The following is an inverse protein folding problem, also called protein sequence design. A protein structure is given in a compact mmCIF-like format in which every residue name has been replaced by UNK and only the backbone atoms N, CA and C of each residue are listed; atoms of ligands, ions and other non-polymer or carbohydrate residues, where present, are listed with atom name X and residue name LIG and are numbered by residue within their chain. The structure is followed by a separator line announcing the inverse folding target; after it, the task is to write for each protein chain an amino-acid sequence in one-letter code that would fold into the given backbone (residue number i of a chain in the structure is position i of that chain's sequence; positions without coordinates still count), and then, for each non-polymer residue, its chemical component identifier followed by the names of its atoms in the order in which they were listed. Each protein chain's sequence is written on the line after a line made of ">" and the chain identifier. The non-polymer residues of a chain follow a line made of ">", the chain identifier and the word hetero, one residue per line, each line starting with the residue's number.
data_IF_347992255366
#
_entry.id   IF_347992255366
#
_cell.length_a   1.000
_cell.length_b   1.000
_cell.length_c   1.000
_cell.angle_alpha   90.00
_cell.angle_beta   90.00
_cell.angle_gamma   90.00
#
_symmetry.space_group_name_H-M   'P 1'
#
loop_
_entity.id
_entity.type
_entity.pdbx_description
1 polymer ?
#
# COMPACT_ATOMS: atom_id res chain seq x y z
N UNK A 1 -15.74 6.12 8.66
CA UNK A 1 -15.49 4.62 8.76
C UNK A 1 -14.64 4.32 9.29
N UNK A 2 -14.20 3.56 10.28
CA UNK A 2 -12.73 2.56 10.35
C UNK A 2 -12.06 2.91 9.90
N UNK A 3 -10.52 3.63 9.57
CA UNK A 3 -9.27 3.46 8.97
C UNK A 3 -8.74 1.91 8.79
N UNK A 4 -8.88 1.20 9.43
CA UNK A 4 -8.56 -0.40 9.37
C UNK A 4 -9.64 -1.34 9.06
N UNK A 5 -10.56 -0.54 9.00
CA UNK A 5 -11.74 -1.67 8.09
C UNK A 5 -11.42 -2.19 6.76
N UNK A 6 -11.84 -3.70 6.74
CA UNK A 6 -10.97 -4.24 5.58
C UNK A 6 -11.43 -3.84 4.51
N UNK A 7 -10.44 -4.11 3.43
CA UNK A 7 -10.91 -4.06 2.14
C UNK A 7 -12.26 -4.39 1.78
N UNK A 8 -12.68 -5.50 2.12
CA UNK A 8 -14.29 -5.77 1.77
C UNK A 8 -15.23 -5.36 2.63
N UNK A 9 -14.78 -4.66 3.67
CA UNK A 9 -15.81 -3.86 4.80
C UNK A 9 -16.12 -2.73 3.85
N UNK A 10 -14.65 -1.95 3.76
CA UNK A 10 -14.78 -0.93 2.59
C UNK A 10 -16.07 -0.58 1.58
N UNK A 11 -15.35 -1.51 0.66
CA UNK A 11 -15.89 -2.04 -0.79
C UNK A 11 -17.64 -2.07 -0.05
N UNK A 12 -18.07 -2.94 1.11
CA UNK A 12 -19.45 -3.20 1.24
C UNK A 12 -20.24 -2.18 1.64
N UNK A 13 -19.48 -1.14 2.27
CA UNK A 13 -19.76 0.25 3.48
C UNK A 13 -20.34 1.00 1.98
N UNK A 14 -19.01 1.06 1.03
CA UNK A 14 -19.01 1.96 -0.84
C UNK A 14 -20.50 1.09 -1.38
N UNK A 15 -20.88 0.43 -1.64
CA UNK A 15 -22.00 -0.59 -2.06
C UNK A 15 -23.37 -0.24 -1.38
N UNK A 16 -23.29 -0.22 -0.03
CA UNK A 16 -24.32 0.38 0.81
C UNK A 16 -24.58 1.96 0.36
N UNK A 17 -23.74 2.97 0.24
CA UNK A 17 -24.01 3.75 0.50
C UNK A 17 -23.77 4.45 1.49
N UNK A 18 -23.53 3.93 2.93
CA UNK A 18 -22.51 4.37 3.89
C UNK A 18 -21.79 5.22 3.72
N UNK A 19 -20.72 4.81 3.30
CA UNK A 19 -20.04 6.28 2.51
C UNK A 19 -19.78 6.43 1.06
N UNK A 20 -19.66 7.47 0.50
CA UNK A 20 -18.86 7.45 -0.71
C UNK A 20 -17.80 6.93 -0.38
N UNK A 21 -17.42 6.83 -1.88
CA UNK A 21 -16.20 6.04 -2.43
C UNK A 21 -15.02 7.65 -2.59
N UNK A 22 -15.76 8.66 -3.07
CA UNK A 22 -14.70 9.90 -2.75
C UNK A 22 -14.39 10.28 -1.64
N UNK A 23 -15.72 10.15 -0.09
CA UNK A 23 -15.69 10.83 1.13
C UNK A 23 -14.12 9.66 0.98
N UNK A 24 -14.31 8.66 1.13
CA UNK A 24 -13.35 7.67 1.48
C UNK A 24 -11.93 7.84 1.31
N UNK A 25 -11.35 7.72 -0.43
CA UNK A 25 -10.72 8.85 -0.56
C UNK A 25 -10.10 10.04 0.05
N UNK A 26 -10.74 10.65 0.30
CA UNK A 26 -10.23 12.38 0.86
C UNK A 26 -10.04 11.68 1.97
N UNK A 27 -10.76 10.64 3.06
CA UNK A 27 -10.29 10.68 4.52
C UNK A 27 -8.93 10.03 4.90
N UNK A 28 -8.76 9.20 3.82
CA UNK A 28 -7.49 8.49 3.72
C UNK A 28 -6.29 9.44 2.94
N UNK A 29 -6.83 10.17 2.28
CA UNK A 29 -5.55 11.52 1.33
C UNK A 29 -4.83 12.44 2.43
N UNK A 30 -6.04 12.81 3.51
CA UNK A 30 -5.90 13.32 4.83
C UNK A 30 -5.16 12.71 5.44
N UNK A 31 -5.43 11.74 6.16
CA UNK A 31 -4.74 10.62 6.94
C UNK A 31 -3.22 10.61 6.62
N UNK A 32 -3.14 9.91 5.46
CA UNK A 32 -2.09 10.22 4.75
C UNK A 32 -0.91 11.20 4.70
N UNK A 33 -1.34 12.13 4.80
CA UNK A 33 -0.83 14.05 4.95
C UNK A 33 -0.17 14.12 6.46
N UNK A 34 -0.96 13.66 6.90
CA UNK A 34 -1.46 13.74 8.70
C UNK A 34 0.13 12.69 9.38
N UNK A 35 -0.09 11.26 8.67
CA UNK A 35 0.62 10.30 9.87
C UNK A 35 1.59 9.73 8.62
N UNK A 36 2.02 10.02 7.90
CA UNK A 36 3.02 9.19 6.85
C UNK A 36 4.39 10.08 6.79
N UNK A 37 5.03 11.33 7.28
CA UNK A 37 5.67 12.24 7.41
C UNK A 37 6.56 11.71 8.80
N UNK A 38 6.05 10.48 9.63
CA UNK A 38 6.93 9.82 10.48
C UNK A 38 6.84 8.52 9.87
N UNK A 39 6.44 7.56 8.67
CA UNK A 39 6.56 6.33 8.30
C UNK A 39 7.24 6.17 7.13
N UNK A 40 7.16 7.76 6.52
CA UNK A 40 7.76 7.73 5.33
C UNK A 40 7.48 6.22 3.92
N UNK A 41 6.36 6.29 3.99
CA UNK A 41 5.70 4.73 3.59
C UNK A 41 5.28 4.96 2.03
N UNK A 42 4.61 6.24 1.29
CA UNK A 42 4.36 6.69 -0.13
C UNK A 42 5.55 7.69 -0.03
N UNK A 43 6.54 7.38 -1.84
CA UNK A 43 7.03 8.51 -2.23
C UNK A 43 5.79 9.17 -3.06
N UNK A 44 4.83 9.15 -3.19
CA UNK A 44 4.25 10.09 -3.54
C UNK A 44 2.50 9.86 -4.01
N UNK A 45 1.79 10.89 -3.31
CA UNK A 45 0.10 10.27 -3.34
C UNK A 45 -0.56 10.84 -4.65
N UNK A 46 -1.46 10.12 -5.44
CA UNK A 46 -2.12 10.22 -6.23
C UNK A 46 -3.60 11.07 -6.19
N UNK A 47 -3.63 11.90 -5.32
CA UNK A 47 -5.03 12.35 -5.30
C UNK A 47 -5.86 12.82 -6.02
N UNK A 48 -5.64 13.29 -7.35
CA UNK A 48 -6.66 13.45 -8.28
C UNK A 48 -6.52 12.17 -9.33
N UNK A 49 -5.79 11.60 -9.36
CA UNK A 49 -6.35 9.90 -9.69
C UNK A 49 -7.36 9.38 -8.87
N UNK A 50 -7.52 9.21 -7.94
CA UNK A 50 -7.97 8.19 -7.24
C UNK A 50 -9.21 8.81 -6.72
N UNK A 51 -9.19 10.57 -6.49
CA UNK A 51 -10.72 10.59 -6.67
C UNK A 51 -11.38 10.83 -7.66
N UNK A 52 -10.64 10.68 -9.18
CA UNK A 52 -11.24 10.52 -10.62
C UNK A 52 -11.67 8.83 -10.72
N UNK A 53 -10.94 8.20 -10.31
CA UNK A 53 -11.40 6.45 -9.88
C UNK A 53 -12.72 6.66 -9.00
N UNK A 54 -12.66 7.06 -7.55
CA UNK A 54 -13.42 7.06 -7.21
C UNK A 54 -15.03 7.23 -7.26
N UNK A 55 -15.06 8.69 -8.21
CA UNK A 55 -16.08 9.01 -8.65
C UNK A 55 -16.46 8.56 -10.50
N UNK A 56 -15.88 7.59 -10.44
CA UNK A 56 -16.28 6.86 -11.98
C UNK A 56 -17.21 6.15 -11.52
N UNK A 57 -17.55 5.34 -10.69
CA UNK A 57 -18.36 4.95 -9.58
C UNK A 57 -18.89 3.43 -10.03
N UNK A 58 -18.16 3.23 -11.09
CA UNK A 58 -19.17 1.99 -11.87
C UNK A 58 -17.39 0.96 -12.47
N UNK A 59 -16.41 1.77 -11.69
CA UNK A 59 -15.16 0.67 -11.79
C UNK A 59 -15.23 -0.81 -11.61
N UNK A 60 -15.78 -1.24 -11.50
CA UNK A 60 -15.97 -3.09 -11.76
C UNK A 60 -16.66 -3.90 -11.10
N UNK A 61 -18.19 -3.52 -10.22
CA UNK A 61 -18.98 -4.41 -9.70
C UNK A 61 -17.93 -5.31 -8.93
N UNK A 62 -16.82 -5.67 -8.39
CA UNK A 62 -16.09 -6.59 -7.62
C UNK A 62 -15.58 -6.30 -6.73
N UNK A 63 -15.96 -7.46 -6.04
CA UNK A 63 -15.65 -7.64 -4.23
C UNK A 63 -14.78 -6.32 -3.76
N UNK A 64 -13.73 -6.08 -4.44
CA UNK A 64 -13.09 -4.47 -4.18
C UNK A 64 -13.17 -3.54 -4.47
N UNK A 65 -14.28 -3.08 -5.57
CA UNK A 65 -15.03 -1.81 -5.76
C UNK A 65 -15.18 -0.69 -4.90
N UNK A 66 -14.41 0.36 -4.80
CA UNK A 66 -14.46 1.41 -3.90
C UNK A 66 -13.28 1.45 -2.35
N UNK A 67 -12.69 0.12 -2.49
CA UNK A 67 -11.62 -0.02 -1.25
C UNK A 67 -10.21 1.27 -1.73
N UNK A 68 -9.94 1.72 -1.13
CA UNK A 68 -8.82 2.19 -1.17
C UNK A 68 -7.27 1.10 -1.26
N UNK A 69 -6.14 1.26 -2.36
CA UNK A 69 -5.23 1.06 -2.66
C UNK A 69 -3.70 1.54 -2.77
N UNK A 70 -2.65 1.35 -2.46
CA UNK A 70 -1.52 1.80 -3.06
C UNK A 70 -0.53 0.43 -3.85
N UNK A 71 0.35 1.35 -4.54
CA UNK A 71 0.90 0.31 -5.71
C UNK A 71 2.80 1.17 -5.76
N UNK A 72 3.26 -0.38 -5.15
CA UNK A 72 4.82 -0.31 -5.29
C UNK A 72 5.42 0.64 -5.95
N UNK A 73 6.51 1.27 -5.66
CA UNK A 73 6.99 1.65 -6.81
C UNK A 73 8.07 1.07 -7.86
N UNK A 74 7.85 -0.24 -8.17
CA UNK A 74 8.78 -0.97 -9.13
C UNK A 74 7.61 -1.71 -10.38
N UNK A 75 6.12 -1.36 -10.27
CA UNK A 75 5.31 -1.63 -10.97
C UNK A 75 4.47 -0.76 -11.84
N UNK A 76 4.44 -0.37 -13.67
CA UNK A 76 4.75 1.23 -13.85
C UNK A 76 3.07 1.39 -14.21
N UNK A 77 3.19 2.47 -13.89
CA UNK A 77 1.85 3.57 -14.06
C UNK A 77 1.59 4.49 -14.76
N UNK A 78 0.69 4.42 -15.86
CA UNK A 78 0.81 5.51 -16.78
C UNK A 78 0.82 7.32 -16.40
N UNK A 79 1.19 8.24 -16.77
CA UNK A 79 1.63 9.46 -16.72
C UNK A 79 1.95 9.62 -14.55
N UNK A 80 2.52 8.78 -14.14
CA UNK A 80 3.14 8.75 -12.56
C UNK A 80 4.61 8.68 -12.58
N UNK A 81 5.65 8.80 -11.81
CA UNK A 81 6.62 8.57 -11.29
C UNK A 81 7.01 7.16 -11.11
N UNK A 82 7.87 6.00 -11.57
CA UNK A 82 8.62 5.24 -11.67
C UNK A 82 10.05 4.96 -11.13
N UNK A 83 10.40 5.19 -9.97
CA UNK A 83 12.10 5.64 -9.55
C UNK A 83 12.86 4.07 -9.98
N UNK A 84 12.06 3.38 -9.23
CA UNK A 84 12.37 1.79 -8.57
C UNK A 84 13.39 2.06 -7.26
N UNK A 85 12.89 3.18 -6.69
CA UNK A 85 13.43 3.38 -5.37
C UNK A 85 15.17 3.94 -5.36
N UNK A 86 15.72 4.03 -7.14
CA UNK A 86 16.78 4.74 -7.66
C UNK A 86 16.74 5.81 -7.85
N UNK A 87 17.75 6.69 -7.57
CA UNK A 87 18.65 7.98 -8.03
C UNK A 87 18.42 8.17 -9.89
N UNK A 88 18.73 7.08 -10.46
CA UNK A 88 19.19 6.90 -11.77
C UNK A 88 17.96 7.02 -12.26
N UNK A 89 16.26 6.51 -11.68
CA UNK A 89 15.17 6.94 -12.43
C UNK A 89 14.31 7.93 -11.11
N UNK A 90 14.75 8.89 -10.81
CA UNK A 90 14.27 9.82 -9.92
C UNK A 90 13.30 10.87 -11.14
N UNK A 91 13.77 11.02 -11.77
CA UNK A 91 12.79 11.94 -13.64
C UNK A 91 11.67 11.17 -14.00
N UNK A 92 12.02 9.39 -13.93
CA UNK A 92 11.53 8.58 -14.75
C UNK A 92 9.93 8.72 -14.22
N UNK A 93 9.32 8.52 -15.58
CA UNK A 93 7.65 8.90 -15.72
C UNK A 93 7.13 7.30 -16.37
N UNK A 94 6.35 6.63 -16.20
CA UNK A 94 5.52 5.52 -16.50
C UNK A 94 4.72 6.02 -18.07
N UNK A 95 5.05 5.48 -18.71
CA UNK A 95 4.49 5.63 -20.09
C UNK A 95 3.40 5.00 -20.32
N UNK A 96 3.20 3.71 -19.68
CA UNK A 96 2.09 3.02 -19.87
C UNK A 96 1.86 2.60 -18.27
N UNK A 97 0.47 1.76 -18.38
CA UNK A 97 0.37 0.89 -16.73
C UNK A 97 0.37 -0.48 -17.12
N UNK A 98 1.56 -1.14 -16.35
CA UNK A 98 1.69 -2.56 -15.92
C UNK A 98 0.33 -3.18 -15.82
N UNK A 99 0.15 -4.43 -16.28
CA UNK A 99 -0.98 -5.14 -16.21
C UNK A 99 -1.81 -5.46 -14.96
N UNK A 100 -0.99 -5.54 -14.08
CA UNK A 100 -1.86 -5.65 -12.06
C UNK A 100 -2.17 -4.07 -12.24
N UNK A 101 -1.40 -2.97 -12.80
CA UNK A 101 -1.77 -1.90 -11.95
C UNK A 101 -3.14 -1.46 -13.13
N UNK A 102 -3.51 -1.68 -14.69
CA UNK A 102 -4.60 -2.16 -15.62
C UNK A 102 -5.45 -2.61 -14.54
N UNK A 103 -5.43 -3.77 -13.94
CA UNK A 103 -6.39 -4.98 -13.58
C UNK A 103 -6.93 -4.38 -12.12
N UNK A 104 -6.13 -3.39 -11.50
CA UNK A 104 -6.28 -2.50 -9.90
C UNK A 104 -7.38 -1.43 -10.66
N UNK A 105 -6.87 -1.02 -11.65
CA UNK A 105 -8.14 -0.18 -12.16
C UNK A 105 -9.64 -0.60 -12.78
N UNK A 106 -9.28 -1.26 -13.55
CA UNK A 106 -10.51 -1.87 -13.27
C UNK A 106 -11.36 -3.22 -12.38
N UNK A 107 -10.77 -3.26 -11.45
CA UNK A 107 -11.29 -3.80 -10.09
C UNK A 107 -11.75 -2.90 -9.66
N UNK A 108 -11.84 -1.45 -9.94
CA UNK A 108 -12.59 -0.08 -9.16
C UNK A 108 -12.03 0.30 -7.96
N UNK A 109 -10.27 0.03 -7.77
CA UNK A 109 -9.86 0.60 -6.71
C UNK A 109 -8.98 1.80 -6.67
N UNK A 110 -9.27 2.65 -5.81
CA UNK A 110 -8.54 3.66 -5.59
C UNK A 110 -7.70 3.90 -5.44
N UNK A 111 -6.58 4.23 -5.93
CA UNK A 111 -4.68 4.08 -5.72
C UNK A 111 -4.24 5.62 -5.40
N UNK A 112 -4.54 5.17 -4.08
CA UNK A 112 -3.86 7.05 -3.21
C UNK A 112 -2.65 6.80 -3.60
N UNK A 113 -1.75 6.11 -3.75
CA UNK A 113 -0.54 6.44 -4.15
C UNK A 113 0.71 5.83 -4.72
N UNK A 114 2.12 6.09 -4.59
CA UNK A 114 2.80 4.81 -5.22
C UNK A 114 3.55 5.11 -3.42
N UNK A 115 4.29 3.63 -3.44
CA UNK A 115 4.73 3.13 -1.91
C UNK A 115 6.08 3.23 -2.11
N UNK A 116 7.51 3.59 -1.13
CA UNK A 116 8.39 3.24 -1.00
C UNK A 116 8.78 1.90 -1.16
N UNK A 117 10.39 1.76 -1.89
CA UNK A 117 10.46 0.13 -1.92
C UNK A 117 12.26 0.77 -1.86
N UNK A 118 13.24 -0.12 -1.53
CA UNK A 118 14.72 0.03 -1.30
C UNK A 118 14.95 -0.23 -3.27
N UNK A 119 15.87 -0.08 -3.32
CA UNK A 119 16.42 0.25 -4.89
C UNK A 119 16.30 -0.89 -5.82
N UNK A 120 15.93 -0.86 -6.54
CA UNK A 120 15.11 -1.63 -7.50
C UNK A 120 14.63 -3.12 -6.98
N UNK A 121 14.14 -2.94 -5.63
CA UNK A 121 13.40 -3.95 -4.74
C UNK A 121 14.79 -5.12 -4.65
N UNK A 122 16.27 -4.65 -4.29
CA UNK A 122 16.42 -5.82 -4.07
C UNK A 122 17.24 -6.04 -2.65
N UNK A 123 16.84 -5.33 -1.41
CA UNK A 123 16.82 -6.08 -0.37
C UNK A 123 15.57 -5.77 0.83
N UNK A 124 15.65 -6.68 1.58
CA UNK A 124 14.94 -6.68 2.37
C UNK A 124 14.73 -6.23 3.50
N UNK A 125 14.94 -4.62 3.51
CA UNK A 125 14.67 -3.84 4.14
C UNK A 125 14.04 -2.49 3.36
N UNK A 126 13.41 -1.65 3.72
CA UNK A 126 13.20 -0.41 2.93
C UNK A 126 14.20 0.78 4.04
N UNK A 127 15.41 0.85 3.52
CA UNK A 127 16.50 1.62 4.41
C UNK A 127 16.74 1.67 3.48
N UNK A 128 18.02 3.12 3.21
CA UNK A 128 18.54 3.68 1.85
C UNK A 128 17.81 3.68 0.68
N UNK A 129 18.11 4.38 0.01
CA UNK A 129 17.88 5.05 -1.38
C UNK A 129 17.34 6.06 -1.96
N UNK A 130 17.05 6.40 -2.80
CA UNK A 130 16.46 7.50 -3.04
C UNK A 130 15.02 8.26 -1.83
N UNK A 131 14.27 7.29 -1.61
CA UNK A 131 13.16 7.87 -0.52
C UNK A 131 13.87 7.79 1.13
N UNK A 132 14.87 7.26 1.36
CA UNK A 132 15.14 7.44 2.89
C UNK A 132 14.48 6.52 3.39
N UNK A 133 14.17 6.30 4.87
CA UNK A 133 13.76 4.79 5.28
C UNK A 133 12.86 4.65 5.97
N UNK A 134 11.91 4.19 5.58
CA UNK A 134 10.58 4.05 6.16
C UNK A 134 10.90 2.95 7.39
N UNK A 135 9.38 3.73 8.32
CA UNK A 135 9.27 2.88 9.31
C UNK A 135 8.23 2.19 9.74
N UNK A 136 8.44 1.26 10.92
CA UNK A 136 7.61 0.13 11.09
C UNK A 136 6.35 0.86 12.07
N UNK A 137 4.98 0.81 11.85
CA UNK A 137 3.99 1.36 12.27
C UNK A 137 3.79 0.73 13.69
N UNK A 138 4.35 -0.07 14.02
CA UNK A 138 4.80 -1.15 15.62
C UNK A 138 5.90 -0.20 16.23
N UNK A 139 6.57 0.35 16.02
CA UNK A 139 7.96 0.95 16.53
C UNK A 139 8.58 1.33 15.24
N UNK A 140 8.84 2.66 15.29
CA UNK A 140 9.31 3.78 14.55
C UNK A 140 11.02 3.46 14.44
N UNK A 141 11.88 2.84 15.26
CA UNK A 141 12.93 2.33 15.55
C UNK A 141 13.13 1.11 14.85
N UNK A 142 12.29 0.33 14.23
CA UNK A 142 12.17 -0.54 13.69
C UNK A 142 11.93 -1.01 12.42
N UNK A 143 12.65 -1.81 11.51
CA UNK A 143 11.92 -2.05 9.99
C UNK A 143 11.28 -1.98 9.67
N UNK A 144 10.33 -1.86 8.88
CA UNK A 144 9.04 -2.38 8.15
C UNK A 144 9.56 -3.23 7.02
N UNK A 145 10.53 -4.08 7.13
CA UNK A 145 11.12 -4.94 5.95
C UNK A 145 10.84 -4.65 4.55
N UNK A 146 11.22 -5.42 3.84
CA UNK A 146 11.52 -4.80 2.26
C UNK A 146 11.31 -6.48 1.32
N UNK A 147 11.24 -6.25 -0.12
CA UNK A 147 11.09 -4.54 -0.51
C UNK A 147 9.99 -3.93 -0.65
N UNK A 148 8.75 -4.39 -0.07
CA UNK A 148 7.57 -3.85 -0.61
C UNK A 148 7.49 -3.19 1.11
N UNK A 149 8.24 -2.40 1.90
CA UNK A 149 7.97 -2.09 3.22
C UNK A 149 7.32 -1.24 3.50
N UNK A 150 7.38 0.11 2.14
CA UNK A 150 6.31 1.28 1.69
C UNK A 150 4.68 0.60 2.04
N UNK A 151 4.84 -0.33 1.23
CA UNK A 151 3.42 -1.04 1.03
C UNK A 151 2.71 -1.64 2.20
N UNK A 152 3.28 -1.88 2.92
CA UNK A 152 3.02 -3.05 4.92
C UNK A 152 2.97 -1.73 5.62
N UNK A 153 3.82 -0.99 5.47
CA UNK A 153 3.64 0.31 6.99
C UNK A 153 2.45 1.05 6.71
N UNK A 154 2.32 1.48 5.02
CA UNK A 154 0.89 2.03 5.13
C UNK A 154 -0.37 1.07 5.65
N UNK A 155 -0.22 0.09 5.53
CA UNK A 155 -1.34 -0.45 5.55
C UNK A 155 -1.62 -1.01 6.93
N UNK A 156 -0.25 -1.83 7.37
CA UNK A 156 -0.15 -1.34 8.70
C UNK A 156 -0.63 -0.38 9.62
N UNK A 157 -0.19 0.83 8.92
CA UNK A 157 -0.61 2.36 9.79
C UNK A 157 -2.21 2.87 9.46
N UNK A 158 -3.32 1.75 8.77
CA UNK A 158 -4.54 2.44 8.22
C UNK A 158 -4.56 3.68 7.63
N UNK A 159 -3.45 3.73 6.30
CA UNK A 159 -3.26 4.82 5.28
C UNK A 159 -3.86 4.06 3.68
N UNK A 160 -4.15 2.68 3.84
CA UNK A 160 -4.78 2.39 3.00
C UNK A 160 -5.38 0.62 3.48
N UNK A 161 -6.88 0.30 2.87
CA UNK A 161 -7.01 -0.77 2.88
C UNK A 161 -6.89 -2.46 2.12
N UNK A 162 -5.66 -2.30 1.43
CA UNK A 162 -5.24 -2.91 0.99
C UNK A 162 -4.01 -2.66 0.36
N UNK A 163 -2.57 -3.74 -0.28
CA UNK A 163 -1.68 -3.03 -1.02
C UNK A 163 -1.26 -3.64 -2.02
N UNK A 164 -0.45 -3.70 -3.05
CA UNK A 164 0.15 -4.26 -4.36
C UNK A 164 1.57 -4.21 -3.95
N UNK A 165 2.56 -5.39 -3.69
CA UNK A 165 3.57 -5.21 -3.68
C UNK A 165 4.33 -6.46 -4.86
N UNK A 166 5.52 -6.55 -4.86
CA UNK A 166 6.18 -7.78 -5.30
C UNK A 166 7.30 -8.42 -4.61
N UNK A 167 7.21 -9.92 -5.03
CA UNK A 167 8.33 -10.90 -4.32
C UNK A 167 9.01 -11.61 -5.08
N UNK A 168 10.06 -11.73 -4.97
CA UNK A 168 11.15 -12.42 -5.70
C UNK A 168 11.52 -13.62 -4.20
N UNK A 169 12.37 -12.78 -3.27
CA UNK A 169 12.92 -13.51 -2.23
C UNK A 169 12.36 -13.43 -1.15
N UNK A 170 11.14 -12.92 -0.56
CA UNK A 170 10.12 -12.67 0.27
C UNK A 170 9.52 -11.32 0.45
N UNK A 171 10.23 -10.71 -0.55
CA UNK A 171 9.64 -9.02 -0.74
C UNK A 171 8.38 -8.56 -0.82
N UNK A 172 7.00 -9.85 -0.68
CA UNK A 172 6.29 -9.65 0.29
C UNK A 172 5.70 -9.64 1.47
N UNK A 173 5.89 -11.09 1.67
CA UNK A 173 6.18 -12.05 2.92
C UNK A 173 6.73 -11.75 4.25
N UNK A 174 8.28 -10.73 3.78
CA UNK A 174 8.68 -10.15 5.32
C UNK A 174 8.41 -9.22 5.68
N UNK A 175 8.29 -8.33 4.46
CA UNK A 175 7.48 -6.66 5.39
C UNK A 175 5.91 -7.21 5.74
N UNK A 176 5.04 -7.89 5.59
CA UNK A 176 4.14 -8.13 6.16
C UNK A 176 4.52 -8.96 7.22
N UNK A 177 5.09 -9.82 7.64
CA UNK A 177 5.42 -10.35 9.25
C UNK A 177 6.19 -9.57 9.92
N UNK A 178 7.01 -8.41 9.41
CA UNK A 178 7.57 -7.27 10.19
C UNK A 178 6.09 -6.23 10.53
N UNK A 179 5.30 -6.33 9.67
CA UNK A 179 3.86 -5.24 10.09
C UNK A 179 2.70 -5.99 10.17
N UNK A 180 3.27 -6.93 11.11
CA UNK A 180 1.79 -8.04 11.12
C UNK A 180 0.47 -8.27 10.24
N UNK A 181 1.18 -8.34 8.76
CA UNK A 181 -0.09 -8.61 7.84
C UNK A 181 -0.40 -9.71 7.25
N UNK A 182 -1.13 -9.91 6.61
CA UNK A 182 -1.37 -11.18 5.20
C UNK A 182 -0.58 -10.68 4.40
N UNK A 183 0.10 -11.33 3.75
CA UNK A 183 1.04 -11.01 2.63
C UNK A 183 1.40 -12.38 1.75
N UNK A 184 0.93 -12.37 0.44
CA UNK A 184 0.88 -13.32 -0.45
C UNK A 184 1.83 -13.10 -2.07
N UNK A 185 3.07 -14.23 -1.71
CA UNK A 185 3.56 -14.38 -3.33
C UNK A 185 2.69 -15.20 -3.88
N UNK A 186 1.82 -15.33 -5.07
CA UNK A 186 1.48 -16.35 -5.86
C UNK A 186 1.84 -17.27 -6.56
N UNK A 187 1.73 -18.26 -7.08
CA UNK A 187 2.61 -18.75 -7.86
C UNK A 187 3.11 -18.13 -9.30
N UNK A 188 4.18 -18.30 -10.06
CA UNK A 188 4.62 -17.96 -11.13
C UNK A 188 3.62 -17.84 -11.80
N UNK A 189 3.66 -16.95 -13.03
CA UNK A 189 2.68 -17.21 -14.27
C UNK A 189 0.97 -16.77 -13.29
N UNK A 190 0.74 -16.40 -12.19
CA UNK A 190 -0.63 -15.99 -11.91
C UNK A 190 -1.19 -15.20 -12.31
N UNK A 191 -0.33 -14.17 -11.82
CA UNK A 191 -0.29 -12.68 -12.62
C UNK A 191 0.45 -12.17 -13.60
N UNK A 192 0.17 -11.65 -14.38
CA UNK A 192 0.87 -11.16 -15.87
C UNK A 192 2.03 -10.45 -15.62
N UNK A 193 3.29 -10.12 -15.20
CA UNK A 193 4.47 -9.38 -15.18
C UNK A 193 4.30 -8.33 -16.41
N UNK A 194 3.70 -8.42 -17.52
CA UNK A 194 3.80 -7.70 -18.61
C UNK A 194 2.96 -5.85 -18.07
N UNK A 195 3.31 -5.47 -19.48
CA UNK A 195 3.69 -5.15 -21.17
C UNK A 195 4.84 -5.31 -20.97
N UNK A 196 5.55 -4.43 -20.13
CA UNK A 196 6.90 -3.99 -20.14
C UNK A 196 7.92 -4.89 -20.06
N UNK A 197 7.54 -5.72 -19.22
CA UNK A 197 8.55 -6.86 -18.64
C UNK A 197 8.24 -8.39 -19.09
N UNK A 198 8.80 -9.67 -19.75
CA UNK A 198 7.98 -10.52 -19.90
C UNK A 198 8.07 -11.61 -18.56
N UNK A 199 9.38 -11.44 -17.97
CA UNK A 199 9.31 -12.04 -16.61
C UNK A 199 10.46 -11.54 -15.38
N UNK A 200 10.40 -11.23 -13.92
CA UNK A 200 11.46 -10.68 -13.24
C UNK A 200 12.08 -11.97 -12.54
N UNK A 201 13.49 -11.90 -12.53
CA UNK A 201 14.39 -12.67 -12.08
C UNK A 201 13.89 -14.32 -11.93
N UNK A 202 14.26 -14.11 -13.52
CA UNK A 202 14.25 -15.80 -13.90
C UNK A 202 12.74 -16.86 -13.85
N UNK A 203 12.00 -15.29 -13.16
CA UNK A 203 10.40 -16.29 -13.09
C UNK A 203 10.36 -16.44 -11.28
N UNK A 204 11.31 -15.84 -10.51
CA UNK A 204 11.40 -15.72 -9.09
C UNK A 204 10.58 -14.84 -8.76
N UNK A 205 10.34 -13.41 -9.03
CA UNK A 205 10.28 -12.37 -8.61
C UNK A 205 8.40 -12.83 -9.42
N UNK A 206 7.50 -12.61 -8.45
CA UNK A 206 6.36 -12.17 -9.36
C UNK A 206 5.36 -10.87 -8.63
N UNK A 207 4.31 -10.27 -9.29
CA UNK A 207 3.25 -9.83 -8.52
C UNK A 207 2.62 -9.99 -7.12
N UNK A 208 2.67 -9.18 -5.93
CA UNK A 208 1.64 -9.96 -4.67
C UNK A 208 0.91 -8.95 -3.90
N UNK A 209 0.10 -9.14 -2.93
CA UNK A 209 -0.31 -8.45 -2.78
C UNK A 209 0.03 -8.92 -0.80
N UNK A 210 -0.85 -7.20 -0.07
CA UNK A 210 -1.01 -7.56 1.60
C UNK A 210 -1.77 -6.97 1.82
N UNK A 211 -2.65 -7.81 2.31
CA UNK A 211 -4.14 -7.29 3.45
C UNK A 211 -3.93 -7.51 4.84
N UNK A 212 -4.76 -6.94 5.27
CA UNK A 212 -5.53 -7.52 7.34
C UNK A 212 -5.79 -8.57 6.89
N UNK A 213 -6.44 -8.91 5.98
CA UNK A 213 -7.23 -10.19 6.38
C UNK A 213 -6.77 -11.29 4.71
N UNK A 214 -7.04 -12.78 5.58
CA UNK A 214 -7.04 -13.58 4.06
C UNK A 214 -7.95 -13.60 3.13
N UNK A 215 -9.09 -12.90 3.58
CA UNK A 215 -10.19 -12.64 2.60
C UNK A 215 -9.88 -11.51 1.65
N UNK A 216 -9.58 -10.27 2.07
CA UNK A 216 -9.14 -9.30 1.17
C UNK A 216 -7.75 -9.70 0.43
N UNK A 217 -6.86 -10.03 1.01
CA UNK A 217 -5.58 -10.47 -0.27
C UNK A 217 -6.16 -11.83 -0.94
N UNK A 218 -6.98 -12.47 -0.75
CA UNK A 218 -7.67 -13.74 -1.84
C UNK A 218 -8.58 -13.04 -2.84
N UNK A 219 -9.61 -11.80 -2.04
CA UNK A 219 -10.16 -11.06 -3.64
C UNK A 219 -9.19 -10.27 -4.33
N UNK A 220 -7.98 -9.75 -3.64
CA UNK A 220 -6.72 -9.11 -4.54
C UNK A 220 -6.42 -9.83 -5.37
N UNK A 221 -5.88 -11.29 -5.03
CA UNK A 221 -5.27 -11.89 -6.23
C UNK A 221 -6.94 -12.34 -7.38
N UNK A 222 -7.54 -12.72 -6.95
CA UNK A 222 -9.30 -12.67 -8.00
C UNK A 222 -9.07 -11.50 -8.56
N UNK A 223 -9.04 -10.30 -8.31
CA UNK A 223 -8.81 -8.99 -8.93
C UNK A 223 -7.28 -9.15 -10.29
N UNK A 224 -6.60 -9.52 -9.78
CA UNK A 224 -5.13 -9.47 -10.47
C UNK A 224 -4.78 -10.37 -11.12
N UNK A 225 -5.12 -11.75 -10.97
CA UNK A 225 -4.72 -13.42 -11.35
C UNK A 225 -5.47 -13.21 -13.08
N UNK A 226 -5.14 -14.21 -13.57
CA UNK A 226 -5.27 -14.84 -15.07
C UNK A 226 -3.82 -13.85 -15.90
N UNK A 227 -3.37 -14.90 -17.28
CA UNK A 227 -2.81 -14.54 -18.33
C UNK A 227 -3.50 -13.20 -19.22
N UNK A 228 -2.32 -12.51 -19.92
CA UNK A 228 -2.46 -11.68 -20.63
C UNK A 228 -1.71 -11.92 -21.85
N UNK A 229 -1.61 -11.08 -23.32
CA UNK A 229 -1.57 -11.04 -24.91
C UNK A 229 0.63 -10.93 -24.04
N UNK A 230 1.40 -11.41 -24.48
CA UNK A 230 2.67 -11.09 -24.23
C UNK A 230 3.37 -11.97 -23.16
N UNK A 231 2.10 -12.57 -21.90
CA UNK A 231 3.15 -13.82 -21.02
C UNK A 231 3.81 -14.58 -21.50
N UNK A 232 4.70 -14.95 -21.52
CA UNK A 232 5.70 -16.19 -22.03
C UNK A 232 4.75 -17.65 -21.15
N UNK A 233 4.85 -17.48 -19.83
CA UNK A 233 4.50 -18.74 -19.44
C UNK A 233 2.86 -18.29 -18.43
N UNK A 234 2.14 -19.03 -18.04
CA UNK A 234 0.85 -18.88 -17.00
C UNK A 234 0.30 -19.97 -15.88
N UNK A 235 0.03 -19.52 -15.28
CA UNK A 235 -0.78 -20.56 -14.06
C UNK A 235 -2.45 -20.15 -14.23
N UNK A 236 -3.54 -21.09 -14.82
CA UNK A 236 -4.57 -21.02 -15.27
C UNK A 236 -5.32 -21.01 -13.47
N UNK A 237 -6.02 -19.75 -13.54
CA UNK A 237 -7.07 -19.60 -11.91
C UNK A 237 -8.15 -20.66 -12.20
N UNK A 238 -7.98 -21.31 -11.09
CA UNK A 238 -8.76 -22.31 -11.24
C UNK A 238 -10.11 -22.56 -10.32
N UNK A 239 -10.45 -21.32 -10.11
CA UNK A 239 -11.71 -20.76 -9.70
C UNK A 239 -11.62 -19.31 -8.96
N UNK A 240 -12.60 -19.03 -7.99
CA UNK A 240 -12.36 -17.55 -7.08
C UNK A 240 -11.34 -18.09 -5.63
N UNK A 241 -10.63 -17.42 -5.74
CA UNK A 241 -9.63 -17.55 -4.24
C UNK A 241 -10.18 -16.95 -2.91
N UNK A 242 -11.09 -15.72 -3.20
CA UNK A 242 -11.93 -15.95 -2.00
C UNK A 242 -13.29 -16.09 -1.52
N UNK A 243 -13.78 -16.52 -2.81
CA UNK A 243 -15.10 -17.94 -2.46
C UNK A 243 -14.21 -19.17 -1.84
N UNK A 244 -12.97 -19.77 -1.87
CA UNK A 244 -12.34 -20.51 -1.41
C UNK A 244 -12.16 -20.57 -0.04
N UNK A 245 -11.95 -18.92 0.70
CA UNK A 245 -11.94 -18.83 1.81
C UNK A 245 -12.93 -18.83 2.79
N UNK A 246 -14.27 -18.76 2.01
CA UNK A 246 -15.24 -19.05 2.79
C UNK A 246 -15.86 -20.36 3.04
N UNK A 247 -15.01 -21.33 2.45
CA UNK A 247 -15.44 -22.48 2.43
C UNK A 247 -15.13 -23.15 3.87
N UNK A 248 -16.34 -24.00 4.74
CA UNK A 248 -16.18 -24.43 6.30
C UNK A 248 -14.56 -25.07 6.39
N UNK A 249 -14.18 -26.00 5.78
CA UNK A 249 -12.50 -26.57 5.89
C UNK A 249 -11.90 -25.97 5.80
N UNK A 250 -11.56 -24.38 5.37
CA UNK A 250 -10.81 -23.67 5.56
C UNK A 250 -10.97 -22.89 6.82
N UNK A 251 -11.56 -22.56 7.54
CA UNK A 251 -12.53 -21.68 8.27
C UNK A 251 -11.47 -22.46 9.91
N UNK A 252 -11.66 -23.57 9.89
CA UNK A 252 -10.98 -24.14 11.12
C UNK A 252 -9.46 -23.88 11.52
N UNK A 253 -8.87 -23.27 10.39
CA UNK A 253 -7.36 -23.19 10.52
C UNK A 253 -7.16 -21.87 10.43
N UNK A 254 -7.73 -20.95 10.34
CA UNK A 254 -7.71 -19.89 9.97
C UNK A 254 -8.35 -19.01 11.81
N UNK A 255 -8.97 -19.71 12.14
CA UNK A 255 -9.43 -19.14 13.58
C UNK A 255 -8.94 -18.57 14.78
N UNK A 256 -7.76 -19.14 14.71
CA UNK A 256 -6.28 -18.69 15.60
C UNK A 256 -6.52 -17.12 16.15
N UNK A 257 -6.32 -16.50 14.66
CA UNK A 257 -5.89 -15.19 14.52
C UNK A 257 -6.76 -13.91 14.74
N UNK A 258 -8.00 -14.46 14.52
CA UNK A 258 -8.93 -13.36 14.52
C UNK A 258 -9.27 -12.68 15.68
N UNK A 259 -9.06 -12.99 17.18
CA UNK A 259 -9.89 -12.65 18.53
C UNK A 259 -8.35 -11.91 19.16
N UNK A 260 -6.74 -11.73 18.96
CA UNK A 260 -6.07 -11.00 19.04
C UNK A 260 -5.69 -9.69 18.52
N UNK A 261 -6.14 -9.33 17.21
CA UNK A 261 -5.88 -8.46 16.72
C UNK A 261 -7.16 -7.10 16.94
N UNK A 262 -8.42 -7.79 17.26
CA UNK A 262 -9.30 -6.29 17.83
C UNK A 262 -8.90 -5.85 18.84
N UNK A 263 -8.11 -6.52 19.98
CA UNK A 263 -7.82 -5.84 20.83
C UNK A 263 -6.86 -4.82 20.86
N UNK A 264 -6.44 -4.76 20.04
CA UNK A 264 -5.17 -3.58 20.21
C UNK A 264 -4.81 -2.65 19.23
N UNK A 265 -5.94 -2.59 18.19
CA UNK A 265 -6.28 -1.28 17.75
C UNK A 265 -6.44 -0.26 18.04
N UNK A 266 -7.28 -0.63 19.13
CA UNK A 266 -8.28 0.41 19.68
C UNK A 266 -7.22 0.90 20.65
N UNK A 267 -5.64 0.54 21.03
CA UNK A 267 -4.27 1.18 21.68
C UNK A 267 -3.82 2.44 20.87
N UNK A 268 -3.86 2.34 19.57
CA UNK A 268 -3.18 3.29 18.66
C UNK A 268 -4.42 4.38 18.32
N UNK A 269 -5.70 4.54 18.28
CA UNK A 269 -6.28 5.47 18.29
C UNK A 269 -6.39 6.65 20.07
N UNK A 270 -5.90 6.28 20.89
CA UNK A 270 -5.81 6.63 21.65
C UNK A 270 -4.29 7.36 22.59
N UNK A 271 -3.37 6.69 21.44
CA UNK A 271 -1.54 7.59 21.68
C UNK A 271 -1.25 8.45 20.99
N UNK A 272 -2.74 9.15 20.62
CA UNK A 272 -2.05 10.57 19.84
C UNK A 272 -1.65 11.24 21.24
N UNK A 273 -0.28 11.50 21.37
CA UNK A 273 0.15 12.48 22.60
C UNK A 273 -0.94 14.04 22.39
N UNK A 274 -1.36 14.42 23.40
CA UNK A 274 -1.64 15.28 23.81
C UNK A 274 -0.57 16.31 24.07
N UNK A 275 -0.76 17.17 23.17
CA UNK A 275 0.51 18.72 23.29
C UNK A 275 0.73 19.26 24.31
N UNK A 276 1.80 18.99 25.35
CA UNK A 276 1.84 19.63 26.74
C UNK A 276 2.27 21.01 26.17
N UNK A 277 1.12 21.38 27.14
CA UNK A 277 0.94 22.79 27.18
C UNK A 277 2.08 23.07 28.15
N UNK A 278 3.21 23.93 27.55
CA UNK A 278 4.37 24.90 28.37
C UNK A 278 5.07 25.53 27.25
N UNK A 279 4.79 26.80 27.20
CA UNK A 279 5.42 27.43 26.38
C UNK A 279 6.60 28.22 27.28
N UNK A 280 7.84 28.34 26.61
CA UNK A 280 9.18 29.01 26.73
C UNK A 280 8.89 30.41 26.56
N UNK A 281 8.82 31.42 27.29
CA UNK A 281 8.65 33.12 26.85
C UNK A 281 10.39 33.14 26.33
N UNK A 282 10.26 33.53 25.15
CA UNK A 282 11.52 34.46 24.58
C UNK A 282 11.51 36.36 25.01
N UNK A 283 12.10 36.36 25.47
CA UNK A 283 12.18 38.26 26.22
C UNK A 283 12.80 38.60 25.37
N UNK A 284 12.38 39.54 24.31
CA UNK A 284 13.03 40.67 23.83
C UNK A 284 14.13 41.10 24.94
N UNK A 285 15.42 41.14 23.89
CA UNK A 285 16.35 42.15 24.73
C UNK A 285 17.00 43.06 23.20
N UNK A 286 16.75 44.35 23.35
CA UNK A 286 16.80 45.39 21.70
C UNK A 286 18.37 45.38 22.28
N UNK A 287 19.22 45.43 21.16
CA UNK A 287 20.46 46.09 21.21
C UNK A 287 20.42 47.34 19.84
N UNK A 288 20.55 48.27 20.31
CA UNK A 288 20.64 49.50 19.02
C UNK A 288 22.13 49.67 19.47
N UNK A 289 23.25 50.03 18.18
CA UNK A 289 24.12 50.97 17.49
C UNK A 289 24.95 51.04 18.35
N UNK A 290 26.62 51.31 18.02
CA UNK A 290 27.28 52.48 17.93
C UNK A 290 28.30 52.10 16.79
N UNK A 291 28.85 53.21 15.76
CA UNK A 291 29.38 53.07 14.39
C UNK A 291 30.56 53.08 14.72
N UNK A 292 31.95 52.46 14.06
CA UNK A 292 33.14 53.01 14.00
C UNK A 292 33.52 54.29 12.86
N UNK A 293 34.14 54.75 13.89
CA UNK A 293 35.28 56.16 13.09
C UNK A 293 36.46 56.08 13.96
N UNK A 294 37.55 56.07 13.31
CA UNK A 294 39.07 55.74 13.82
C UNK A 294 40.02 54.78 12.73
#
# INVERSE_FOLDING_TARGET
>A
MDPFASALDQAAAVRRHEVSATELVDAYLERIERLDPRLNAFRVTTPDLARAQAADGDGGGGPLAGATTSVKDLSAMAGHPLTYGSRAFEDNVAQVDSFVVSRMKAAGTPILGRTTTPEFGSRPVTEFGLHGTTRNPWNLDHTSGGSSGGAAAALAAGLCAWSHGTDGGGSVRIPASCCGLVGLKPSRGRISPGPLVGEGWAGLSTQGMLGRTVDDVAAALDALAGHLPGDPYWAEPEGSYWTATCTPSCRTWCGGWRGRWRAWATTWTRAAPTRPRSGPRWARSSRRARPRTG
#
